data_IF_350910991022
#
_entry.id   IF_350910991022
#
_cell.length_a   1.000
_cell.length_b   1.000
_cell.length_c   1.000
_cell.angle_alpha   90.00
_cell.angle_beta   90.00
_cell.angle_gamma   90.00
#
_symmetry.space_group_name_H-M   'P 1'
#
loop_
_entity.id
_entity.type
_entity.pdbx_description
1 polymer ?
#
# COMPACT_ATOMS: atom_id res chain seq x y z
N UNK A 1 -1.87 -21.26 24.60
CA UNK A 1 -2.44 -21.27 23.58
C UNK A 1 -3.92 -20.42 23.38
N UNK A 2 -3.32 -19.05 22.95
CA UNK A 2 -4.14 -18.34 22.41
C UNK A 2 -4.60 -18.32 20.76
N UNK A 3 -5.95 -18.85 20.58
CA UNK A 3 -6.15 -19.13 19.31
C UNK A 3 -6.58 -17.34 18.58
N UNK A 4 -5.89 -17.00 17.89
CA UNK A 4 -5.80 -15.98 17.10
C UNK A 4 -7.17 -15.96 16.20
N UNK A 5 -8.32 -15.91 16.83
CA UNK A 5 -9.78 -15.83 15.82
C UNK A 5 -9.14 -14.44 15.31
N UNK A 6 -9.42 -14.22 13.63
CA UNK A 6 -9.15 -13.17 13.18
C UNK A 6 -7.66 -12.89 12.58
N UNK A 7 -6.88 -13.60 12.18
CA UNK A 7 -5.86 -13.21 11.07
C UNK A 7 -6.81 -13.74 9.91
N UNK A 8 -6.95 -11.99 9.20
CA UNK A 8 -7.45 -12.39 8.11
C UNK A 8 -6.79 -12.75 7.10
N UNK A 9 -6.83 -12.86 5.85
CA UNK A 9 -5.74 -13.17 4.97
C UNK A 9 -5.32 -11.99 4.05
N UNK A 10 -4.40 -10.90 5.17
CA UNK A 10 -4.20 -9.66 4.44
C UNK A 10 -2.81 -9.39 3.74
N UNK A 11 -1.90 -10.35 4.02
CA UNK A 11 -0.46 -10.54 2.97
C UNK A 11 -0.53 -11.63 2.03
N UNK A 12 -1.05 -12.30 2.19
CA UNK A 12 -1.09 -13.50 0.81
C UNK A 12 -1.45 -12.57 -0.26
N UNK A 13 -2.07 -11.73 -0.56
CA UNK A 13 -2.39 -10.85 -2.05
C UNK A 13 -1.42 -9.59 -2.14
N UNK A 14 -0.54 -9.18 -1.10
CA UNK A 14 0.30 -8.32 -1.30
C UNK A 14 1.10 -8.42 -2.63
N UNK A 15 0.70 -7.27 -3.66
CA UNK A 15 1.74 -7.81 -4.85
C UNK A 15 3.44 -7.24 -4.97
N UNK A 16 4.15 -8.15 -5.38
CA UNK A 16 5.33 -7.76 -5.53
C UNK A 16 6.15 -6.14 -5.55
N UNK A 17 5.43 -5.61 -6.00
CA UNK A 17 5.44 -4.17 -6.89
C UNK A 17 4.14 -3.39 -6.13
N UNK A 18 5.02 -2.33 -5.48
CA UNK A 18 3.63 -1.08 -5.17
C UNK A 18 2.99 -1.19 -6.89
N UNK A 19 1.59 -0.54 -6.14
CA UNK A 19 1.18 0.09 -7.54
C UNK A 19 1.49 1.71 -7.83
N UNK A 20 2.15 2.52 -6.87
CA UNK A 20 2.93 3.44 -7.64
C UNK A 20 4.47 2.91 -8.16
N UNK A 21 5.15 1.81 -7.70
CA UNK A 21 5.98 1.19 -8.76
C UNK A 21 5.90 0.76 -9.81
N UNK A 22 4.26 0.34 -10.26
CA UNK A 22 3.56 -0.08 -11.23
C UNK A 22 3.93 0.88 -12.01
N UNK A 23 3.00 1.98 -11.82
CA UNK A 23 3.03 2.93 -12.62
C UNK A 23 4.21 3.89 -12.61
N UNK A 24 5.54 3.84 -12.35
CA UNK A 24 6.29 4.36 -12.48
C UNK A 24 7.26 3.47 -13.52
N UNK A 25 7.33 2.19 -13.47
CA UNK A 25 7.70 1.36 -15.05
C UNK A 25 7.52 1.26 -15.93
N UNK A 26 5.77 1.55 -16.00
CA UNK A 26 4.84 2.06 -17.21
C UNK A 26 4.62 3.73 -17.90
N UNK A 27 5.32 3.84 -17.05
CA UNK A 27 5.75 5.56 -17.02
C UNK A 27 3.99 6.09 -17.39
N UNK A 28 3.23 5.91 -16.44
CA UNK A 28 1.81 6.64 -15.98
C UNK A 28 1.97 8.21 -15.54
N UNK A 29 1.52 8.59 -15.70
CA UNK A 29 1.60 10.07 -14.90
C UNK A 29 0.70 9.38 -13.66
N UNK A 30 1.87 10.30 -12.24
CA UNK A 30 0.86 9.85 -11.16
C UNK A 30 -0.21 10.31 -10.95
N UNK A 31 -1.03 11.61 -11.69
CA UNK A 31 -2.18 12.30 -11.13
C UNK A 31 -3.10 11.34 -11.97
N UNK A 32 -3.03 11.00 -13.42
CA UNK A 32 -3.55 10.47 -14.18
C UNK A 32 -4.01 8.59 -13.48
N UNK A 33 -2.70 7.97 -12.94
CA UNK A 33 -3.36 6.62 -12.18
C UNK A 33 -4.20 6.86 -10.63
N UNK A 34 -3.87 8.12 -10.19
CA UNK A 34 -4.49 8.42 -9.06
C UNK A 34 -5.41 9.15 -9.09
N UNK A 35 -6.40 9.02 -10.08
CA UNK A 35 -7.84 9.35 -10.62
C UNK A 35 -7.76 10.89 -10.48
N UNK A 36 -6.69 12.22 -10.63
CA UNK A 36 -6.76 13.14 -10.65
C UNK A 36 -6.96 14.19 -11.91
N UNK A 37 -7.09 14.88 -12.39
CA UNK A 37 -7.24 15.45 -13.46
C UNK A 37 -7.20 17.38 -13.26
N UNK A 38 -7.44 18.13 -14.47
CA UNK A 38 -7.46 19.36 -13.79
C UNK A 38 -8.79 19.64 -15.45
N UNK A 39 -9.22 20.72 -15.22
CA UNK A 39 -9.59 21.70 -16.63
C UNK A 39 -8.64 22.04 -17.15
N UNK A 40 -8.41 21.86 -18.40
CA UNK A 40 -7.83 22.63 -19.45
C UNK A 40 -7.61 24.68 -19.30
N UNK A 41 -8.78 24.70 -19.04
CA UNK A 41 -9.18 26.27 -18.80
C UNK A 41 -8.19 26.90 -18.30
N UNK A 42 -8.94 26.38 -16.66
CA UNK A 42 -7.99 26.55 -15.74
C UNK A 42 -6.68 26.79 -15.13
N UNK A 43 -6.10 25.65 -15.98
CA UNK A 43 -4.52 25.48 -15.58
C UNK A 43 -3.99 25.30 -16.64
N UNK A 44 -3.37 26.42 -17.66
CA UNK A 44 -3.31 26.22 -19.47
C UNK A 44 -1.21 26.09 -19.41
N UNK A 45 -1.38 26.03 -17.68
CA UNK A 45 0.80 25.74 -17.94
C UNK A 45 0.83 24.15 -17.44
N UNK A 46 -0.61 23.68 -16.75
CA UNK A 46 0.02 22.41 -16.26
C UNK A 46 -1.00 21.29 -16.33
N UNK A 47 -2.17 20.81 -18.17
CA UNK A 47 -2.80 20.74 -18.38
C UNK A 47 -2.73 18.88 -17.91
N UNK A 48 -3.94 18.62 -16.99
CA UNK A 48 -3.66 17.30 -16.76
C UNK A 48 -5.74 16.96 -17.26
N UNK A 49 -5.94 16.80 -18.43
CA UNK A 49 -7.02 16.14 -19.14
C UNK A 49 -7.99 15.50 -18.88
N UNK A 50 -8.80 16.17 -18.70
CA UNK A 50 -10.31 15.11 -17.93
C UNK A 50 -10.81 13.99 -18.85
N UNK A 51 -11.36 12.66 -18.60
CA UNK A 51 -12.27 12.18 -18.91
C UNK A 51 -13.19 13.11 -20.17
N UNK A 52 -12.94 12.35 -21.83
CA UNK A 52 -13.79 12.80 -22.56
C UNK A 52 -13.20 13.49 -24.04
N UNK A 53 -12.00 14.05 -23.54
CA UNK A 53 -11.49 14.90 -24.77
C UNK A 53 -10.83 14.35 -25.66
N UNK A 54 -10.45 12.68 -25.95
CA UNK A 54 -9.57 11.99 -26.34
C UNK A 54 -10.13 10.35 -26.37
N UNK A 55 -9.73 9.70 -27.53
CA UNK A 55 -10.64 8.26 -28.04
C UNK A 55 -9.54 7.43 -27.08
N UNK A 56 -8.28 7.42 -25.96
CA UNK A 56 -7.76 6.41 -25.34
C UNK A 56 -7.54 7.12 -23.94
N UNK A 57 -8.52 6.64 -22.88
CA UNK A 57 -8.82 7.22 -21.15
C UNK A 57 -7.94 6.50 -20.67
N UNK A 58 -6.95 7.95 -20.30
CA UNK A 58 -5.60 8.02 -19.85
C UNK A 58 -5.81 7.71 -17.75
N UNK A 59 -6.93 8.12 -17.30
CA UNK A 59 -6.92 7.95 -16.15
C UNK A 59 -7.47 6.52 -15.49
N UNK A 60 -6.94 6.07 -14.61
CA UNK A 60 -7.55 4.73 -13.84
C UNK A 60 -7.99 4.85 -12.89
N UNK A 61 -8.94 4.56 -12.58
CA UNK A 61 -10.09 4.33 -11.96
C UNK A 61 -9.64 3.33 -10.72
N UNK A 62 -9.91 3.72 -9.02
CA UNK A 62 -10.06 2.59 -8.17
C UNK A 62 -10.60 1.21 -8.65
N UNK A 63 -11.58 0.77 -9.06
CA UNK A 63 -12.36 -0.47 -9.84
C UNK A 63 -12.93 -0.76 -11.19
N UNK A 64 -12.70 -1.39 -11.83
CA UNK A 64 -13.67 -1.49 -13.32
C UNK A 64 -14.79 -1.88 -13.61
N UNK A 65 -15.56 -1.83 -12.70
CA UNK A 65 -16.73 -2.77 -12.77
C UNK A 65 -18.50 -2.04 -13.33
N UNK A 66 -18.02 -1.00 -13.87
CA UNK A 66 -19.32 0.15 -14.45
C UNK A 66 -19.10 0.35 -15.96
N UNK A 67 -18.55 0.53 -16.75
CA UNK A 67 -18.37 0.71 -18.35
C UNK A 67 -17.41 -0.35 -18.52
N UNK A 68 -17.47 -1.32 -19.01
CA UNK A 68 -17.37 -2.44 -20.32
C UNK A 68 -16.10 -2.90 -20.50
N UNK A 69 -14.53 -2.06 -20.50
CA UNK A 69 -13.46 -1.74 -21.63
C UNK A 69 -12.23 -1.38 -20.24
N UNK A 70 -12.54 -0.48 -19.53
CA UNK A 70 -11.30 0.01 -18.69
C UNK A 70 -10.95 -0.82 -17.17
N UNK A 71 -9.74 -1.26 -17.66
CA UNK A 71 -9.21 -2.14 -16.11
C UNK A 71 -8.67 -1.48 -14.63
N UNK A 72 -9.33 -0.98 -13.97
CA UNK A 72 -8.78 -0.10 -12.12
C UNK A 72 -7.87 -0.40 -11.81
N UNK A 73 -7.29 0.30 -10.76
CA UNK A 73 -5.96 0.29 -10.35
C UNK A 73 -6.34 -1.62 -9.43
N UNK A 74 -7.65 -1.79 -9.10
CA UNK A 74 -7.23 -3.44 -8.30
C UNK A 74 -7.25 -4.03 -9.07
N UNK A 75 -8.10 -3.85 -10.44
CA UNK A 75 -7.93 -5.41 -11.38
C UNK A 75 -6.55 -5.12 -11.70
N UNK A 76 -5.88 -4.12 -11.75
CA UNK A 76 -3.96 -3.63 -12.17
C UNK A 76 -3.22 -4.82 -10.99
N UNK A 77 -3.71 -4.23 -9.36
CA UNK A 77 -3.19 -4.87 -8.32
C UNK A 77 -3.39 -6.56 -8.42
N UNK A 78 -4.96 -7.20 -8.78
CA UNK A 78 -4.69 -8.56 -9.12
C UNK A 78 -3.97 -9.01 -10.12
N UNK A 79 -4.47 -8.16 -11.14
CA UNK A 79 -3.55 -8.91 -12.38
C UNK A 79 -1.86 -9.41 -11.96
N UNK A 80 -1.14 -8.28 -10.73
CA UNK A 80 0.25 -8.15 -10.43
C UNK A 80 0.72 -9.43 -9.43
N UNK A 81 -0.60 -9.35 -8.71
CA UNK A 81 -0.54 -10.74 -7.79
C UNK A 81 -1.21 -11.99 -8.12
N UNK A 82 -1.59 -12.29 -9.83
CA UNK A 82 -1.40 -13.37 -10.34
C UNK A 82 -0.56 -13.64 -11.24
N UNK A 83 0.02 -12.71 -12.25
CA UNK A 83 0.80 -12.48 -12.54
C UNK A 83 2.34 -13.06 -11.66
N UNK A 84 2.58 -12.94 -10.77
CA UNK A 84 3.73 -12.79 -9.45
C UNK A 84 3.60 -14.22 -9.13
N UNK A 85 1.87 -15.22 -8.93
CA UNK A 85 1.96 -16.77 -8.64
C UNK A 85 2.17 -17.24 -9.98
N UNK A 86 2.10 -16.98 -10.96
CA UNK A 86 2.14 -17.54 -12.27
C UNK A 86 3.74 -17.74 -12.46
N UNK A 87 4.61 -16.83 -12.28
CA UNK A 87 5.90 -16.88 -12.17
C UNK A 87 6.20 -17.56 -11.30
N UNK A 88 6.67 -17.13 -10.37
CA UNK A 88 6.43 -18.37 -8.72
C UNK A 88 6.56 -20.03 -9.66
N UNK A 89 5.67 -20.10 -10.13
CA UNK A 89 5.39 -21.66 -10.53
C UNK A 89 5.84 -21.86 -11.30
N UNK A 90 6.20 -20.97 -12.20
CA UNK A 90 6.81 -21.37 -13.97
C UNK A 90 8.55 -21.57 -13.14
N UNK A 91 9.09 -19.97 -12.56
CA UNK A 91 10.58 -20.16 -12.30
C UNK A 91 11.20 -20.45 -11.21
N UNK A 92 9.97 -21.17 -10.49
CA UNK A 92 10.82 -21.36 -8.88
C UNK A 92 11.36 -20.36 -7.73
N UNK A 93 11.24 -19.56 -8.63
CA UNK A 93 11.76 -18.53 -7.15
C UNK A 93 10.96 -16.66 -8.07
N UNK A 94 11.14 -15.96 -6.92
CA UNK A 94 10.11 -14.36 -7.13
C UNK A 94 11.10 -13.64 -7.79
N UNK A 95 10.18 -12.74 -8.75
CA UNK A 95 11.10 -11.73 -10.03
C UNK A 95 11.62 -10.56 -9.16
N UNK A 96 10.87 -10.38 -7.63
CA UNK A 96 11.91 -9.51 -6.91
C UNK A 96 11.73 -9.66 -5.51
N UNK A 97 12.61 -9.53 -4.73
CA UNK A 97 12.22 -9.65 -3.24
C UNK A 97 10.96 -9.33 -2.96
N UNK A 98 10.31 -10.68 -2.06
CA UNK A 98 9.06 -10.25 -1.54
C UNK A 98 9.25 -10.99 -0.23
N UNK A 99 8.21 -9.95 0.84
CA UNK A 99 8.07 -10.37 2.02
C UNK A 99 6.66 -11.22 1.89
N UNK A 100 6.37 -12.22 3.16
CA UNK A 100 5.36 -13.36 2.74
C UNK A 100 4.87 -13.24 4.72
N UNK A 101 4.46 -12.93 5.33
CA UNK A 101 3.63 -13.56 6.08
C UNK A 101 3.13 -14.59 5.90
N UNK A 102 3.22 -15.99 6.65
CA UNK A 102 2.70 -16.86 6.97
C UNK A 102 2.15 -17.79 7.96
N UNK A 103 1.19 -18.08 8.08
CA UNK A 103 0.75 -18.43 9.80
C UNK A 103 0.48 -19.79 9.51
N UNK A 104 1.80 -20.80 10.78
CA UNK A 104 1.65 -22.18 10.73
C UNK A 104 0.59 -22.64 11.51
N UNK A 105 -0.73 -23.25 10.72
CA UNK A 105 -1.36 -24.24 12.26
C UNK A 105 -0.93 -25.51 12.17
N UNK A 106 -0.33 -25.76 13.19
CA UNK A 106 0.48 -27.09 14.05
C UNK A 106 -0.85 -28.01 13.98
N UNK A 107 -1.89 -28.12 13.64
CA UNK A 107 -2.85 -28.81 14.39
C UNK A 107 -3.64 -30.02 13.08
N UNK A 108 -3.86 -29.10 11.61
CA UNK A 108 -3.61 -29.51 9.90
C UNK A 108 -2.83 -29.92 9.59
N UNK A 109 -2.73 -31.12 9.55
CA UNK A 109 -1.71 -32.15 9.12
C UNK A 109 -1.12 -32.17 7.51
N UNK A 110 -2.83 -31.68 6.54
CA UNK A 110 -3.01 -31.82 5.29
C UNK A 110 -2.37 -30.77 4.17
N UNK A 111 -2.69 -29.45 4.53
CA UNK A 111 -3.36 -28.68 3.18
C UNK A 111 -2.46 -27.70 3.12
N UNK A 112 -1.71 -27.09 3.43
CA UNK A 112 -1.09 -25.94 3.40
C UNK A 112 0.37 -25.54 2.93
N UNK A 113 1.21 -26.86 2.16
CA UNK A 113 2.38 -26.42 2.11
C UNK A 113 2.54 -25.69 0.50
N UNK A 114 1.26 -25.80 -0.50
CA UNK A 114 1.66 -25.31 -1.47
C UNK A 114 1.98 -24.21 -1.82
N UNK A 115 0.89 -23.05 -0.66
CA UNK A 115 1.16 -21.69 -0.94
C UNK A 115 2.92 -20.92 -0.46
N UNK A 116 3.78 -21.81 -0.38
CA UNK A 116 5.02 -21.80 -0.05
C UNK A 116 6.24 -22.13 -0.87
N UNK A 117 5.54 -23.03 -1.86
CA UNK A 117 6.55 -24.37 -2.54
C UNK A 117 7.20 -25.28 -1.55
N UNK A 118 6.67 -25.09 0.16
CA UNK A 118 7.37 -25.58 1.06
C UNK A 118 7.32 -27.11 1.21
N UNK A 119 8.41 -27.96 0.80
CA UNK A 119 7.92 -29.16 0.69
C UNK A 119 8.01 -30.02 2.29
N UNK A 120 7.40 -30.92 2.63
CA UNK A 120 7.36 -31.20 4.08
C UNK A 120 8.47 -32.27 3.77
N UNK A 121 9.80 -31.68 3.95
CA UNK A 121 10.81 -32.77 4.22
C UNK A 121 10.47 -33.83 5.30
N UNK A 122 10.15 -34.69 5.18
CA UNK A 122 10.26 -36.41 6.46
C UNK A 122 11.61 -36.18 6.50
N UNK A 123 11.79 -35.29 7.19
CA UNK A 123 13.24 -36.03 8.37
C UNK A 123 13.31 -37.48 8.61
N UNK A 124 14.50 -38.41 8.62
CA UNK A 124 14.52 -39.37 9.65
C UNK A 124 13.68 -39.20 11.00
N UNK A 125 13.33 -38.51 11.27
CA UNK A 125 13.26 -38.40 13.08
C UNK A 125 11.68 -38.11 13.22
N UNK A 126 10.88 -37.97 12.30
CA UNK A 126 9.57 -37.37 11.80
C UNK A 126 9.21 -36.05 12.78
N UNK A 127 9.85 -35.08 12.71
CA UNK A 127 9.91 -33.61 12.73
C UNK A 127 9.80 -33.16 11.88
N UNK A 128 8.66 -32.82 11.09
CA UNK A 128 8.65 -32.02 9.76
C UNK A 128 9.30 -30.85 9.81
N UNK A 129 10.38 -31.23 8.85
CA UNK A 129 11.52 -29.65 8.68
C UNK A 129 10.24 -28.79 6.99
N UNK A 130 10.11 -27.65 7.94
CA UNK A 130 9.69 -26.84 6.30
C UNK A 130 11.12 -26.25 6.00
N UNK A 131 11.06 -26.66 4.59
CA UNK A 131 12.03 -26.17 3.83
C UNK A 131 11.51 -24.53 3.07
N UNK A 132 11.96 -23.45 2.97
CA UNK A 132 11.57 -22.78 1.97
C UNK A 132 12.21 -22.52 1.31
N UNK A 133 13.08 -22.93 0.33
CA UNK A 133 13.80 -22.84 -0.86
C UNK A 133 14.27 -21.29 -1.31
N UNK A 134 13.58 -20.54 -1.19
CA UNK A 134 13.98 -19.13 -1.43
C UNK A 134 13.85 -18.16 -0.95
N UNK A 135 13.36 -18.75 0.56
CA UNK A 135 13.29 -17.56 1.94
C UNK A 135 14.13 -18.07 2.56
N UNK A 136 14.51 -16.73 3.51
CA UNK A 136 14.88 -17.15 4.81
C UNK A 136 13.80 -16.45 5.84
N UNK A 137 13.93 -16.79 6.91
CA UNK A 137 12.90 -16.48 8.36
C UNK A 137 13.53 -15.51 8.62
N UNK A 138 12.58 -13.81 8.57
CA UNK A 138 13.21 -12.51 9.24
C UNK A 138 12.95 -12.52 10.58
N UNK A 139 11.40 -13.00 10.95
CA UNK A 139 11.03 -13.35 12.39
C UNK A 139 10.40 -14.35 12.38
N UNK A 140 9.88 -15.00 13.92
CA UNK A 140 8.71 -15.56 14.37
C UNK A 140 8.40 -15.26 15.25
N UNK A 141 6.86 -15.53 15.23
CA UNK A 141 6.10 -14.91 16.50
C UNK A 141 4.83 -14.71 15.84
N UNK A 142 3.98 -14.26 16.87
CA UNK A 142 2.53 -13.57 16.85
C UNK A 142 2.58 -12.54 16.05
N UNK A 143 2.04 -12.25 14.87
CA UNK A 143 2.45 -10.80 14.29
C UNK A 143 1.44 -10.00 15.18
N UNK A 144 1.90 -8.77 15.28
CA UNK A 144 0.92 -7.66 16.20
C UNK A 144 1.02 -6.10 15.13
N UNK A 145 -0.15 -5.54 15.04
CA UNK A 145 -0.46 -4.35 14.28
C UNK A 145 -0.97 -4.16 15.29
N UNK A 146 -0.35 -2.79 15.95
CA UNK A 146 -0.54 -1.32 16.73
C UNK A 146 -0.93 0.02 16.40
N UNK A 147 -1.99 0.91 16.36
CA UNK A 147 -1.65 1.94 16.03
C UNK A 147 -1.60 2.51 17.02
N UNK A 148 0.03 3.30 16.65
CA UNK A 148 0.69 4.49 17.66
C UNK A 148 0.41 6.00 17.77
N UNK A 149 -0.20 6.49 16.53
CA UNK A 149 -0.85 8.08 16.44
C UNK A 149 -1.55 7.97 15.57
N UNK A 150 -2.68 9.14 15.57
CA UNK A 150 -2.85 9.88 14.17
C UNK A 150 -2.43 10.94 14.42
N UNK A 151 -1.91 11.21 13.42
CA UNK A 151 -1.34 12.68 13.01
C UNK A 151 -1.66 13.76 12.40
N UNK A 152 -2.22 15.27 12.51
CA UNK A 152 -2.67 16.06 11.75
C UNK A 152 -1.78 16.45 10.69
N UNK A 153 -2.06 16.06 9.81
CA UNK A 153 -0.78 17.30 8.21
C UNK A 153 -1.42 18.33 8.40
N UNK A 154 -1.26 19.63 8.59
CA UNK A 154 -1.44 21.11 7.45
C UNK A 154 -0.78 20.83 6.27
N UNK A 155 -2.29 20.91 5.23
CA UNK A 155 -1.90 20.87 3.88
C UNK A 155 -1.27 21.57 3.41
N UNK A 156 -1.32 23.28 4.01
CA UNK A 156 -0.80 24.05 3.50
C UNK A 156 0.95 24.10 3.84
N UNK A 157 1.34 23.68 4.90
CA UNK A 157 2.54 23.42 5.24
C UNK A 157 3.09 22.29 5.08
N UNK A 158 2.54 21.32 4.93
CA UNK A 158 2.98 19.90 4.61
C UNK A 158 3.52 19.11 3.21
N UNK A 159 2.31 20.18 2.59
CA UNK A 159 2.35 19.44 1.26
C UNK A 159 2.83 20.74 0.33
N UNK A 160 4.29 19.92 -0.52
CA UNK A 160 4.99 21.31 -0.95
C UNK A 160 4.93 20.20 -2.96
N UNK A 161 5.26 21.57 -3.03
CA UNK A 161 5.60 21.23 -4.74
C UNK A 161 7.47 21.18 -4.85
N UNK A 162 7.47 20.26 -5.12
CA UNK A 162 9.30 20.39 -4.95
C UNK A 162 10.03 20.25 -5.97
N UNK A 163 9.25 20.34 -7.44
CA UNK A 163 9.61 20.49 -8.66
C UNK A 163 9.54 21.61 -9.49
N UNK A 164 8.95 22.32 -8.88
CA UNK A 164 8.48 23.65 -9.19
C UNK A 164 7.10 23.93 -10.59
N UNK A 165 6.84 23.08 -10.83
CA UNK A 165 5.24 22.78 -12.13
C UNK A 165 4.24 23.39 -11.51
N UNK A 166 4.50 23.97 -10.29
CA UNK A 166 2.81 24.18 -9.77
C UNK A 166 1.65 23.37 -9.26
N UNK A 167 1.81 22.04 -9.17
CA UNK A 167 1.42 21.09 -8.40
C UNK A 167 2.15 20.33 -7.09
N UNK A 168 1.00 20.58 -5.96
CA UNK A 168 2.00 19.72 -4.78
C UNK A 168 2.23 17.91 -5.20
N UNK A 169 3.20 17.84 -4.95
CA UNK A 169 4.02 16.24 -5.28
C UNK A 169 4.44 15.78 -4.11
N UNK A 170 4.84 16.26 -3.01
CA UNK A 170 5.62 15.85 -1.88
C UNK A 170 4.85 15.87 -0.53
N UNK A 171 4.59 15.34 0.64
CA UNK A 171 4.31 15.43 1.78
C UNK A 171 5.23 15.46 2.84
N UNK A 172 5.59 15.91 3.48
CA UNK A 172 6.20 15.63 4.88
C UNK A 172 5.75 16.04 6.22
N UNK A 173 5.35 15.08 6.99
CA UNK A 173 4.93 15.05 8.34
C UNK A 173 5.89 15.22 9.20
N UNK A 174 6.46 15.67 10.22
CA UNK A 174 6.77 15.55 11.82
C UNK A 174 6.35 15.29 13.10
N UNK A 175 6.57 13.89 13.04
CA UNK A 175 5.72 13.11 14.39
C UNK A 175 6.60 13.14 15.53
N UNK A 176 6.06 13.99 16.71
CA UNK A 176 6.52 14.34 17.93
C UNK A 176 6.02 13.38 18.97
N UNK A 177 5.23 12.36 18.44
CA UNK A 177 4.47 11.63 19.45
C UNK A 177 5.40 10.88 20.58
N UNK A 178 5.67 10.76 21.51
CA UNK A 178 6.69 9.77 22.39
C UNK A 178 6.32 8.33 21.71
N UNK A 179 4.50 8.14 21.56
CA UNK A 179 4.97 6.21 21.60
C UNK A 179 5.52 5.53 19.78
N UNK A 180 5.49 6.81 18.81
CA UNK A 180 6.00 6.74 17.69
C UNK A 180 7.54 6.91 17.75
N UNK A 181 7.92 7.66 18.55
CA UNK A 181 9.75 8.04 18.20
C UNK A 181 10.62 7.02 19.27
N UNK A 182 10.15 6.42 20.80
CA UNK A 182 10.23 5.66 21.41
C UNK A 182 10.27 4.14 21.45
N UNK A 183 8.99 3.97 21.04
CA UNK A 183 8.53 2.41 20.76
C UNK A 183 8.88 1.20 20.08
N UNK A 184 8.82 2.04 18.38
CA UNK A 184 9.35 1.46 17.43
C UNK A 184 10.21 1.56 16.61
N UNK A 185 11.05 0.75 15.83
CA UNK A 185 12.08 0.67 14.69
C UNK A 185 11.46 1.17 13.41
N UNK A 186 11.93 2.34 12.76
CA UNK A 186 11.58 2.49 11.54
C UNK A 186 11.17 1.85 10.85
N UNK A 187 11.90 0.52 10.77
CA UNK A 187 11.16 -0.18 9.39
C UNK A 187 10.24 -1.05 10.26
N UNK A 188 9.73 -0.73 11.22
CA UNK A 188 8.22 -1.60 11.98
C UNK A 188 7.40 -0.48 11.49
N UNK A 189 7.23 0.75 11.23
CA UNK A 189 6.31 2.38 10.77
C UNK A 189 5.62 1.85 9.88
N UNK A 190 4.26 1.98 9.65
CA UNK A 190 3.65 1.71 8.61
C UNK A 190 2.81 2.85 8.55
N UNK A 191 2.55 3.68 7.50
CA UNK A 191 1.47 4.64 7.42
C UNK A 191 0.11 4.55 6.64
N UNK A 192 -1.11 4.94 7.07
CA UNK A 192 -1.89 4.46 6.37
C UNK A 192 -2.61 6.09 6.57
N UNK A 193 -3.77 6.28 5.60
CA UNK A 193 -4.89 7.47 5.85
C UNK A 193 -5.78 6.77 6.64
N UNK A 194 -6.27 7.74 7.42
CA UNK A 194 -7.26 8.06 8.01
C UNK A 194 -8.38 7.42 7.29
N UNK A 195 -9.34 6.48 7.60
CA UNK A 195 -10.60 6.55 7.10
C UNK A 195 -11.48 7.17 7.19
N UNK A 196 -12.75 7.56 6.36
CA UNK A 196 -13.52 8.51 6.18
C UNK A 196 -15.18 7.58 6.69
N UNK A 197 -16.06 8.65 7.06
CA UNK A 197 -17.51 7.83 7.02
C UNK A 197 -17.64 7.53 5.93
N UNK A 198 -17.69 5.81 5.38
CA UNK A 198 -18.24 5.46 4.54
C UNK A 198 -17.62 5.01 3.63
N UNK A 199 -16.02 4.85 4.20
CA UNK A 199 -14.82 4.02 3.48
C UNK A 199 -15.32 2.58 3.69
N UNK A 200 -15.98 1.80 2.90
CA UNK A 200 -15.98 0.80 3.05
C UNK A 200 -14.89 0.00 1.77
N UNK A 201 -13.51 0.53 2.31
CA UNK A 201 -12.78 0.25 1.97
C UNK A 201 -11.58 -0.71 3.20
N UNK A 202 -10.99 -1.86 2.43
CA UNK A 202 -10.58 -2.63 3.03
C UNK A 202 -9.08 -1.63 3.94
N UNK A 203 -9.14 -1.65 4.85
CA UNK A 203 -7.95 -1.53 6.16
C UNK A 203 -6.55 -1.11 5.33
N UNK A 204 -5.82 -2.31 4.47
CA UNK A 204 -4.60 -2.31 3.57
C UNK A 204 -4.57 -1.73 2.40
N UNK A 205 -5.99 -1.20 1.79
CA UNK A 205 -6.36 -0.34 1.19
C UNK A 205 -5.82 1.26 1.16
N UNK A 206 -6.23 1.68 2.86
CA UNK A 206 -5.80 2.90 3.31
C UNK A 206 -4.12 3.18 3.35
N UNK A 207 -3.46 2.14 2.91
CA UNK A 207 -1.79 1.91 3.64
C UNK A 207 -1.31 3.10 2.28
N UNK A 208 -0.62 3.57 3.04
CA UNK A 208 0.56 5.15 2.13
C UNK A 208 1.60 4.02 1.33
N UNK A 209 1.87 3.82 0.47
CA UNK A 209 2.78 3.02 -0.32
C UNK A 209 3.60 3.76 -1.46
N UNK A 210 4.67 4.23 -1.89
CA UNK A 210 6.05 4.06 -0.58
C UNK A 210 5.63 5.28 0.14
N UNK A 211 6.00 4.92 1.65
CA UNK A 211 6.24 6.00 2.46
C UNK A 211 7.59 5.75 3.41
N UNK A 212 8.15 6.62 3.63
CA UNK A 212 9.61 7.13 3.84
C UNK A 212 9.70 7.43 5.26
N UNK A 213 9.82 6.69 6.65
CA UNK A 213 10.54 7.51 7.96
C UNK A 213 11.79 7.37 7.94
N UNK A 214 11.93 8.98 8.52
CA UNK A 214 13.78 9.17 8.97
C UNK A 214 13.15 9.67 10.52
N UNK A 215 14.18 9.34 11.38
CA UNK A 215 14.98 9.65 12.63
C UNK A 215 15.63 11.02 12.46
N UNK A 216 14.84 12.31 12.84
CA UNK A 216 15.03 13.89 12.85
C UNK A 216 16.67 13.42 14.17
N UNK A 217 17.27 14.78 14.18
CA UNK A 217 18.56 14.77 15.37
C UNK A 217 17.82 15.24 16.55
N UNK A 218 16.68 16.14 16.35
CA UNK A 218 16.07 16.63 17.59
C UNK A 218 15.15 15.40 18.15
N UNK A 219 14.89 14.05 17.70
CA UNK A 219 14.54 12.46 17.80
C UNK A 219 12.90 12.72 17.55
N UNK A 220 12.71 13.51 17.02
CA UNK A 220 11.21 13.48 15.75
C UNK A 220 11.47 12.23 14.95
N UNK A 221 10.52 11.70 14.50
CA UNK A 221 10.38 10.89 12.95
C UNK A 221 9.39 12.10 12.34
N UNK A 222 10.53 11.96 11.15
CA UNK A 222 9.36 12.15 9.49
C UNK A 222 8.76 11.45 9.06
N UNK A 223 7.71 11.63 8.53
CA UNK A 223 6.75 10.79 7.52
C UNK A 223 6.91 11.61 6.05
N UNK A 224 8.03 10.85 5.26
CA UNK A 224 7.40 11.89 3.75
C UNK A 224 7.16 10.71 2.75
N UNK A 225 5.91 10.74 2.04
CA UNK A 225 5.24 10.07 0.68
C UNK A 225 5.30 11.44 -0.50
N UNK A 226 4.44 10.94 -1.56
CA UNK A 226 4.32 11.54 -2.29
C UNK A 226 2.49 11.82 -2.27
N UNK A 227 2.04 12.99 -2.57
CA UNK A 227 0.44 13.64 -2.51
C UNK A 227 -0.14 13.19 -2.96
N UNK A 228 -0.37 12.59 -4.11
CA UNK A 228 -0.86 11.46 -4.58
C UNK A 228 -1.46 10.01 -4.07
N UNK A 229 -0.42 9.77 -3.31
CA UNK A 229 -0.64 8.89 -2.77
C UNK A 229 -1.43 8.68 -1.02
N UNK A 230 -2.01 9.97 -1.00
CA UNK A 230 -2.95 10.87 -0.03
C UNK A 230 -4.17 11.03 0.07
N UNK A 231 -4.41 10.81 -1.32
CA UNK A 231 -5.88 11.50 -1.83
C UNK A 231 -6.87 10.23 -1.80
N UNK A 232 -8.01 10.14 -1.48
CA UNK A 232 -8.91 9.52 -1.41
C UNK A 232 -9.36 9.24 -2.67
N UNK A 233 -9.43 8.25 -3.26
CA UNK A 233 -9.82 7.58 -4.53
C UNK A 233 -11.24 7.99 -4.47
N UNK A 234 -11.38 8.61 -5.65
CA UNK A 234 -12.91 8.76 -6.55
C UNK A 234 -13.60 7.51 -6.58
N UNK A 235 -14.40 7.01 -5.88
CA UNK A 235 -14.99 5.61 -5.92
C UNK A 235 -15.67 5.46 -7.33
N UNK A 236 -15.78 4.58 -7.94
CA UNK A 236 -16.45 4.71 -9.33
C UNK A 236 -18.23 3.65 -8.57
N UNK A 237 -18.13 3.78 -7.73
CA UNK A 237 -19.90 3.61 -7.10
C UNK A 237 -20.76 5.05 -7.31
N UNK A 238 -20.47 5.57 -7.71
CA UNK A 238 -21.37 6.75 -8.02
C UNK A 238 -21.19 7.39 -9.28
N UNK A 239 -22.47 7.71 -10.22
CA UNK A 239 -22.36 7.80 -11.32
C UNK A 239 -21.63 8.94 -12.06
N UNK A 240 -21.05 9.83 -11.49
CA UNK A 240 -20.61 10.64 -12.00
C UNK A 240 -18.97 11.00 -10.63
N UNK A 241 -18.47 10.48 -10.87
CA UNK A 241 -17.12 11.04 -9.97
C UNK A 241 -16.34 12.35 -9.97
N UNK A 242 -16.58 13.29 -8.92
CA UNK A 242 -16.31 14.78 -8.77
C UNK A 242 -14.59 14.54 -9.52
N UNK A 243 -14.34 15.56 -10.29
CA UNK A 243 -12.75 15.75 -10.59
C UNK A 243 -12.17 16.37 -9.06
N UNK A 244 -11.11 15.09 -9.35
CA UNK A 244 -10.09 15.86 -8.27
C UNK A 244 -9.26 16.66 -8.92
N UNK A 245 -9.29 17.94 -8.85
CA UNK A 245 -8.42 18.84 -9.21
C UNK A 245 -6.90 19.22 -8.13
N UNK A 246 -5.80 18.50 -8.63
CA UNK A 246 -4.63 18.32 -7.66
C UNK A 246 -4.15 19.47 -7.55
N UNK A 247 -4.29 21.13 -7.74
CA UNK A 247 -4.35 21.86 -7.79
C UNK A 247 -4.84 22.25 -6.25
N UNK A 248 -6.29 21.79 -5.97
CA UNK A 248 -7.71 22.23 -4.42
C UNK A 248 -6.67 21.19 -3.69
N UNK A 249 -6.19 21.94 -3.03
CA UNK A 249 -5.55 21.78 -1.35
C UNK A 249 -6.51 20.73 -0.81
N UNK A 250 -7.81 21.33 -1.15
CA UNK A 250 -8.73 20.16 0.14
C UNK A 250 -8.97 18.57 -0.35
N UNK A 251 -8.36 18.38 -1.67
CA UNK A 251 -8.46 16.86 -2.15
C UNK A 251 -7.28 15.78 -0.96
N UNK A 252 -6.21 16.40 -0.76
CA UNK A 252 -5.37 16.08 0.27
C UNK A 252 -6.07 15.62 1.65
N UNK A 253 -4.97 14.51 2.21
CA UNK A 253 -5.67 14.23 3.47
C UNK A 253 -5.04 15.12 4.23
N UNK A 254 -6.04 15.41 5.64
CA UNK A 254 -5.55 16.24 6.92
C UNK A 254 -5.01 15.32 8.13
N UNK A 255 -4.85 13.90 7.66
CA UNK A 255 -4.71 13.15 9.15
C UNK A 255 -3.83 12.00 8.43
N UNK A 256 -3.05 11.26 8.98
CA UNK A 256 -2.39 10.19 8.95
C UNK A 256 -2.28 9.27 9.91
N UNK A 257 -2.90 8.45 9.91
CA UNK A 257 -2.67 7.12 10.93
C UNK A 257 -1.13 6.01 10.78
N UNK A 258 0.13 6.25 12.05
CA UNK A 258 0.88 5.81 11.88
C UNK A 258 0.98 4.04 12.98
N UNK A 259 0.90 3.37 12.27
CA UNK A 259 0.90 2.14 12.95
C UNK A 259 2.02 1.74 12.92
N UNK A 260 2.62 0.65 13.98
CA UNK A 260 3.64 -0.35 14.22
C UNK A 260 2.98 -1.80 13.98
N UNK A 261 4.15 -2.87 13.05
CA UNK A 261 3.74 -3.92 12.37
C UNK A 261 5.75 -4.62 13.11
N UNK A 262 5.34 -5.59 14.14
CA UNK A 262 6.22 -6.64 15.02
C UNK A 262 5.97 -7.84 14.91
N UNK A 263 6.52 -8.89 14.98
CA UNK A 263 6.39 -10.16 15.38
C UNK A 263 7.07 -10.33 17.06
N UNK A 264 5.92 -10.36 18.03
CA UNK A 264 6.27 -10.89 19.11
C UNK A 264 6.77 -12.24 19.71
N UNK A 265 8.03 -12.56 20.07
CA UNK A 265 9.08 -13.53 20.12
C UNK A 265 8.17 -14.51 21.50
N UNK A 266 7.66 -13.96 22.19
CA UNK A 266 6.99 -14.63 23.41
C UNK A 266 5.95 -15.63 23.66
N UNK A 267 5.59 -15.49 22.23
CA UNK A 267 4.31 -16.63 22.34
C UNK A 267 4.01 -17.92 22.31
#
# INVERSE_FOLDING_TARGET
MVVCEECKPCEAQRPPIGLEDFRRVLRYNPYYFWQMAQEEKAHPDTPIPRYGDGACEHVVYESGGTAGLAGGREDVWRAIVELSRRWVAYAGFFAAPTYACFEQRFYDAYDWLDGLGAQRWAGQSGKGQMVAPHKYVQAVGVERLEKLATVAVDVEADVADENGDGLPDTVTVQIGDQNVTAQAELSELLAFRVGGSGDDVDFWQREIRPACFARLADGRVQLTFRSWLGVAPALYGGFAPAVLDPADRSIYIDEVEIWRRWHDAGG
#
